data_IF_789052288459
#
_entry.id   IF_789052288459
#
_cell.length_a   1.000
_cell.length_b   1.000
_cell.length_c   1.000
_cell.angle_alpha   90.00
_cell.angle_beta   90.00
_cell.angle_gamma   90.00
#
_symmetry.space_group_name_H-M   'P 1'
#
loop_
_entity.id
_entity.type
_entity.pdbx_description
1 polymer ?
#
# COMPACT_ATOMS: atom_id res chain seq x y z
N UNK A 1 1.02 4.50 9.27
CA UNK A 1 0.60 4.47 7.95
C UNK A 1 0.82 4.76 6.90
N UNK A 2 1.28 6.34 6.57
CA UNK A 2 1.31 6.89 5.45
C UNK A 2 1.56 6.27 4.27
N UNK A 3 3.16 5.61 4.49
CA UNK A 3 3.70 5.01 3.37
C UNK A 3 2.68 3.55 2.63
N UNK A 4 2.12 2.72 3.70
CA UNK A 4 1.51 1.53 3.38
C UNK A 4 0.23 1.97 2.64
N UNK A 5 -0.56 3.12 3.45
CA UNK A 5 -1.62 3.78 2.07
C UNK A 5 -1.16 4.08 0.68
N UNK A 6 0.30 4.97 0.90
CA UNK A 6 0.40 5.59 -0.17
C UNK A 6 0.61 4.79 -1.54
N UNK A 7 0.85 3.19 -1.24
CA UNK A 7 1.65 2.41 -2.17
C UNK A 7 0.29 1.66 -2.33
N UNK A 8 -0.73 1.38 -1.61
CA UNK A 8 -2.30 0.24 -1.66
C UNK A 8 -3.21 1.35 -2.97
N UNK A 9 -2.86 2.82 -2.39
CA UNK A 9 -3.90 4.04 -3.46
C UNK A 9 -3.02 4.02 -4.41
N UNK A 10 -1.34 4.40 -4.51
CA UNK A 10 -0.60 4.14 -5.97
C UNK A 10 -0.97 3.18 -6.45
N UNK A 11 -1.45 2.04 -6.48
CA UNK A 11 -1.68 0.69 -7.24
C UNK A 11 -2.99 0.64 -7.78
N UNK A 12 -4.02 1.50 -7.21
CA UNK A 12 -5.41 1.56 -7.90
C UNK A 12 -5.15 3.22 -8.98
N UNK A 13 -4.12 3.98 -8.25
CA UNK A 13 -4.51 4.97 -9.82
C UNK A 13 -3.30 4.72 -10.55
N UNK A 14 -2.73 3.69 -10.23
CA UNK A 14 -2.10 2.80 -11.30
C UNK A 14 -2.85 2.25 -12.39
N UNK A 15 -3.67 1.55 -12.31
CA UNK A 15 -4.67 0.35 -12.66
C UNK A 15 -5.46 1.44 -13.02
N UNK A 16 -6.20 2.82 -12.66
CA UNK A 16 -7.07 3.51 -13.42
C UNK A 16 -6.39 4.22 -14.47
N UNK A 17 -4.93 4.57 -14.51
CA UNK A 17 -4.30 5.30 -15.26
C UNK A 17 -4.09 4.32 -17.10
N UNK A 18 -3.53 2.91 -16.36
CA UNK A 18 -3.61 1.73 -17.33
C UNK A 18 -4.70 1.35 -18.30
N UNK A 19 -6.32 1.32 -17.38
CA UNK A 19 -7.54 1.86 -17.93
C UNK A 19 -7.61 2.48 -18.82
N UNK A 20 -7.26 3.83 -18.57
CA UNK A 20 -7.55 4.96 -19.44
C UNK A 20 -6.65 4.90 -21.07
N UNK A 21 -5.57 4.16 -20.64
CA UNK A 21 -4.46 4.25 -21.70
C UNK A 21 -5.27 3.00 -22.59
N UNK A 22 -5.57 1.87 -22.43
CA UNK A 22 -6.34 0.98 -22.57
C UNK A 22 -7.42 1.11 -23.63
N UNK A 23 -8.42 2.17 -23.23
CA UNK A 23 -9.22 2.70 -23.77
C UNK A 23 -8.90 3.78 -24.60
N UNK A 24 -8.02 3.77 -24.88
CA UNK A 24 -7.58 4.77 -25.98
C UNK A 24 -7.01 3.86 -27.19
N UNK A 25 -6.07 2.66 -27.16
CA UNK A 25 -5.36 1.74 -27.47
C UNK A 25 -4.44 2.23 -27.84
N UNK A 26 -3.31 3.22 -26.41
CA UNK A 26 -2.27 3.75 -26.68
C UNK A 26 -1.24 2.59 -25.52
N UNK A 27 -2.09 1.38 -25.15
CA UNK A 27 -1.39 0.30 -24.48
C UNK A 27 -1.32 -0.72 -25.61
N UNK A 28 -0.12 -1.70 -25.33
CA UNK A 28 -0.25 -3.00 -26.07
C UNK A 28 -0.37 -4.15 -24.95
N UNK A 29 -1.41 -4.76 -25.16
CA UNK A 29 -1.66 -5.28 -23.71
C UNK A 29 -2.04 -4.81 -22.20
N UNK A 30 -1.87 -5.93 -21.04
CA UNK A 30 -2.11 -5.82 -20.17
C UNK A 30 -0.50 -5.59 -19.30
N UNK A 31 0.14 -4.29 -18.55
CA UNK A 31 1.05 -4.27 -17.85
C UNK A 31 1.30 -4.81 -16.71
N UNK A 32 -0.04 -4.56 -16.04
CA UNK A 32 0.01 -5.63 -14.41
C UNK A 32 0.24 -6.85 -14.41
N UNK A 33 1.28 -7.27 -13.65
CA UNK A 33 1.33 -8.15 -13.15
C UNK A 33 0.84 -9.32 -12.58
N UNK A 34 0.33 -8.42 -11.34
CA UNK A 34 0.00 -8.40 -10.09
C UNK A 34 -0.69 -7.66 -9.25
N UNK A 35 -1.25 -8.04 -8.32
CA UNK A 35 -2.34 -6.76 -7.29
C UNK A 35 -1.02 -6.39 -6.38
N UNK A 36 -1.14 -4.76 -5.47
CA UNK A 36 -0.09 -4.57 -5.05
C UNK A 36 -0.72 -4.02 -3.86
N UNK A 37 -0.37 -4.47 -2.50
CA UNK A 37 -0.79 -3.36 -1.26
C UNK A 37 0.15 -3.26 -0.48
N UNK A 38 0.02 -2.73 1.21
CA UNK A 38 0.80 -2.27 2.00
C UNK A 38 -0.22 -2.22 2.87
N UNK A 39 0.08 -2.20 4.47
CA UNK A 39 0.16 -2.22 5.49
C UNK A 39 1.18 -2.26 6.68
N UNK A 40 1.41 -1.40 7.88
CA UNK A 40 2.16 -1.56 8.62
C UNK A 40 1.56 -2.49 9.51
N UNK A 41 2.35 -2.97 10.63
CA UNK A 41 2.37 -3.76 11.53
C UNK A 41 3.82 -3.83 12.29
N UNK A 42 3.30 -3.72 13.97
CA UNK A 42 4.51 -3.16 15.09
C UNK A 42 3.95 -4.30 16.47
N UNK A 43 4.50 -3.82 17.44
CA UNK A 43 4.55 -4.44 18.85
C UNK A 43 4.68 -3.07 19.72
N UNK A 44 3.13 -2.79 20.22
CA UNK A 44 3.17 -1.72 21.01
C UNK A 44 2.43 -2.10 22.91
N UNK A 45 3.09 -1.98 23.36
CA UNK A 45 2.97 -2.42 24.64
C UNK A 45 3.28 -3.52 25.05
N UNK A 46 4.08 -4.45 24.46
CA UNK A 46 4.09 -5.67 24.12
C UNK A 46 2.98 -6.86 23.22
N UNK A 47 1.92 -5.84 22.52
CA UNK A 47 1.00 -6.22 22.28
C UNK A 47 1.05 -6.22 20.82
N UNK A 48 1.04 -6.84 19.76
CA UNK A 48 0.77 -7.36 18.41
C UNK A 48 0.00 -6.17 17.59
N UNK A 49 -0.10 -5.36 17.09
CA UNK A 49 -1.00 -4.22 16.58
C UNK A 49 -0.83 -4.33 14.87
N UNK A 50 -1.92 -4.75 13.92
CA UNK A 50 -1.56 -4.12 12.65
C UNK A 50 -2.28 -2.78 12.92
N UNK A 51 -2.15 -2.06 11.23
CA UNK A 51 -2.46 -1.24 10.63
C UNK A 51 -2.06 0.30 11.86
N UNK A 52 -0.90 0.56 12.55
CA UNK A 52 -0.97 1.85 13.38
C UNK A 52 -0.91 2.89 13.02
N UNK A 53 -1.72 3.48 13.50
CA UNK A 53 -2.01 5.08 13.63
C UNK A 53 -0.68 5.43 14.28
N UNK A 54 -0.55 7.28 13.98
CA UNK A 54 0.03 7.86 14.39
C UNK A 54 0.56 7.60 15.84
N UNK A 55 -0.43 7.60 16.91
CA UNK A 55 -0.18 7.77 18.03
C UNK A 55 0.28 5.87 18.45
N UNK A 56 0.16 5.58 17.36
CA UNK A 56 0.31 3.84 18.22
C UNK A 56 2.55 3.33 17.55
N UNK A 57 2.06 4.13 16.41
CA UNK A 57 3.55 3.97 15.11
C UNK A 57 4.84 4.82 16.24
N UNK A 58 4.96 6.13 16.32
CA UNK A 58 5.29 6.68 17.48
C UNK A 58 6.20 6.17 18.95
N UNK A 59 5.02 5.28 19.31
CA UNK A 59 5.36 4.51 20.54
C UNK A 59 5.37 3.25 20.20
N UNK A 60 5.77 2.64 19.18
CA UNK A 60 6.07 1.51 19.02
C UNK A 60 7.20 0.91 19.20
N UNK A 61 7.56 -0.55 19.65
CA UNK A 61 8.94 -1.34 20.21
C UNK A 61 9.41 -1.94 18.80
N UNK A 62 8.73 -2.09 17.81
CA UNK A 62 9.17 -2.47 16.52
C UNK A 62 8.25 -2.28 15.63
N UNK A 63 8.64 -1.60 13.94
CA UNK A 63 7.09 -1.08 13.26
C UNK A 63 8.19 -1.71 12.21
N UNK A 64 7.29 -2.63 11.53
CA UNK A 64 7.50 -2.96 10.26
C UNK A 64 6.42 -2.71 9.23
N UNK A 65 6.21 -2.59 7.51
CA UNK A 65 5.78 -2.06 6.91
C UNK A 65 5.94 -3.58 5.89
N UNK A 66 4.48 -4.22 5.47
CA UNK A 66 4.63 -5.72 4.65
C UNK A 66 4.20 -5.19 3.22
N UNK A 67 4.14 -5.45 2.17
CA UNK A 67 4.27 -4.82 0.94
C UNK A 67 3.94 -5.94 0.12
#
# INVERSE_FOLDING_TARGET
GTRTAAITGGYVALADAISWLQARKRLRGSPLAASAAAVSVGIVGGEARLDLCYEEDVNAETDMNVV
#
